data_IF_840416840861
#
_entry.id   IF_840416840861
#
_cell.length_a   1.000
_cell.length_b   1.000
_cell.length_c   1.000
_cell.angle_alpha   90.00
_cell.angle_beta   90.00
_cell.angle_gamma   90.00
#
_symmetry.space_group_name_H-M   'P 1'
#
loop_
_entity.id
_entity.type
_entity.pdbx_description
1 polymer ?
#
# COMPACT_ATOMS: atom_id res chain seq x y z
N UNK A 1 -37.79 1.97 -2.03
CA UNK A 1 -36.53 2.01 -1.86
C UNK A 1 -35.08 3.47 -2.22
N UNK A 2 -35.57 4.60 -2.20
CA UNK A 2 -34.84 5.63 -2.92
C UNK A 2 -33.49 5.40 -2.61
N UNK A 3 -32.66 4.82 -4.26
CA UNK A 3 -31.46 4.93 -3.87
C UNK A 3 -30.59 6.42 -4.00
N UNK A 4 -30.37 6.86 -2.44
CA UNK A 4 -29.52 8.31 -2.66
C UNK A 4 -27.47 7.76 -3.59
N UNK A 5 -28.01 7.40 -4.56
CA UNK A 5 -26.69 7.76 -5.37
C UNK A 5 -25.98 8.59 -5.38
N UNK A 6 -26.75 9.78 -5.35
CA UNK A 6 -26.38 11.15 -5.19
C UNK A 6 -25.48 11.71 -3.94
N UNK A 7 -26.30 11.08 -2.58
CA UNK A 7 -25.48 11.42 -1.74
C UNK A 7 -24.64 10.52 -1.06
N UNK A 8 -24.35 9.11 -1.85
CA UNK A 8 -23.04 8.57 -1.98
C UNK A 8 -22.28 8.75 -2.03
N UNK A 9 -21.94 9.28 -3.83
CA UNK A 9 -20.71 10.15 -4.26
C UNK A 9 -20.68 10.94 -3.57
N UNK A 10 -21.42 12.21 -3.31
CA UNK A 10 -20.93 12.93 -2.13
C UNK A 10 -20.39 13.09 -1.32
N UNK A 11 -20.25 11.60 -0.40
CA UNK A 11 -19.73 11.34 0.47
C UNK A 11 -18.68 10.66 0.11
N UNK A 12 -18.07 9.93 -0.86
CA UNK A 12 -16.83 9.36 -1.38
C UNK A 12 -16.03 10.82 -1.60
N UNK A 13 -16.74 11.77 -2.37
CA UNK A 13 -15.96 12.68 -3.05
C UNK A 13 -15.15 13.62 -1.54
N UNK A 14 -16.42 13.51 -0.33
CA UNK A 14 -15.79 14.18 0.36
C UNK A 14 -14.73 13.70 0.94
N UNK A 15 -15.08 12.11 1.63
CA UNK A 15 -13.60 11.71 1.83
C UNK A 15 -12.40 11.30 1.30
N UNK A 16 -12.36 11.41 -0.44
CA UNK A 16 -11.37 11.59 -1.06
C UNK A 16 -10.52 12.92 -0.64
N UNK A 17 -11.39 13.89 -0.73
CA UNK A 17 -10.76 15.31 -0.14
C UNK A 17 -10.00 15.43 0.97
N UNK A 18 -10.89 14.80 2.22
CA UNK A 18 -10.36 14.41 3.53
C UNK A 18 -8.31 13.91 3.49
N UNK A 19 -8.39 12.35 2.66
CA UNK A 19 -7.50 12.09 2.45
C UNK A 19 -6.23 12.40 1.75
N UNK A 20 -6.86 13.42 0.54
CA UNK A 20 -6.03 13.98 0.07
C UNK A 20 -5.00 14.98 1.05
N UNK A 21 -5.97 15.74 1.61
CA UNK A 21 -5.21 16.97 2.71
C UNK A 21 -4.52 16.39 3.59
N UNK A 22 -5.25 14.90 4.32
CA UNK A 22 -4.01 14.54 4.73
C UNK A 22 -2.97 14.16 4.13
N UNK A 23 -2.45 13.85 2.80
CA UNK A 23 -1.77 13.07 2.50
C UNK A 23 -0.36 13.98 1.89
N UNK A 24 -0.98 15.33 1.96
CA UNK A 24 0.00 16.55 1.87
C UNK A 24 0.50 17.02 2.85
N UNK A 25 -0.15 16.90 4.19
CA UNK A 25 0.47 17.26 5.38
C UNK A 25 1.56 15.80 6.24
N UNK A 26 0.68 14.91 5.71
CA UNK A 26 1.82 14.00 5.88
C UNK A 26 3.04 13.94 5.47
N UNK A 27 3.02 14.54 3.90
CA UNK A 27 4.61 15.05 2.97
C UNK A 27 5.35 15.79 3.89
N UNK A 28 4.45 17.16 4.23
CA UNK A 28 5.47 18.04 5.25
C UNK A 28 5.74 18.07 6.60
N UNK A 29 5.22 17.31 7.23
CA UNK A 29 5.35 16.94 8.38
C UNK A 29 5.21 15.74 8.77
N UNK A 30 5.63 14.66 8.39
CA UNK A 30 5.49 13.15 8.37
C UNK A 30 4.20 12.60 8.85
N UNK A 31 4.02 11.45 9.36
CA UNK A 31 2.63 10.93 9.37
C UNK A 31 2.18 10.81 10.92
N UNK A 32 3.26 10.56 11.45
CA UNK A 32 2.93 10.63 13.02
C UNK A 32 3.03 11.77 13.70
N UNK A 33 3.39 13.19 13.32
CA UNK A 33 3.12 14.30 13.31
C UNK A 33 1.78 14.98 13.12
N UNK A 34 1.15 14.48 12.26
CA UNK A 34 -0.26 15.19 11.82
C UNK A 34 -1.61 14.63 12.82
N UNK A 35 -1.85 15.24 13.17
CA UNK A 35 -3.39 15.73 14.54
C UNK A 35 -4.84 15.75 13.32
N UNK A 36 -5.80 15.06 13.48
CA UNK A 36 -7.31 14.97 13.10
C UNK A 36 -7.59 16.46 13.29
N UNK A 37 -7.67 17.38 13.93
CA UNK A 37 -7.48 19.06 13.71
C UNK A 37 -7.39 19.25 12.49
N UNK A 38 -5.92 18.87 12.24
CA UNK A 38 -5.31 20.04 11.31
C UNK A 38 -5.52 19.26 10.05
N UNK A 39 -5.58 18.05 9.53
CA UNK A 39 -6.51 17.54 8.37
C UNK A 39 -7.68 18.47 8.30
N UNK A 40 -9.14 18.58 9.66
CA UNK A 40 -10.13 19.07 9.51
C UNK A 40 -9.83 20.25 8.76
N UNK A 41 -9.03 21.15 8.67
CA UNK A 41 -8.75 22.44 8.70
C UNK A 41 -8.38 22.53 7.01
N UNK A 42 -7.24 21.47 7.22
CA UNK A 42 -6.40 21.50 5.84
C UNK A 42 -7.62 21.07 4.27
N UNK A 43 -8.76 20.16 5.09
CA UNK A 43 -9.88 19.53 4.15
C UNK A 43 -11.00 20.84 3.86
N UNK A 44 -10.91 21.98 4.58
CA UNK A 44 -11.79 22.85 4.53
C UNK A 44 -13.41 22.47 5.25
N UNK A 45 -13.16 21.30 6.32
CA UNK A 45 -14.34 20.68 6.83
C UNK A 45 -14.11 20.98 8.31
N UNK A 46 -15.63 20.71 9.19
CA UNK A 46 -15.49 20.73 10.50
C UNK A 46 -14.53 20.34 11.11
N UNK A 47 -14.46 19.42 12.76
CA UNK A 47 -13.95 18.53 13.52
C UNK A 47 -15.06 17.48 13.41
N UNK A 48 -16.27 17.38 13.46
CA UNK A 48 -17.52 16.76 13.48
C UNK A 48 -17.43 15.98 12.22
N UNK A 49 -17.69 16.69 11.16
CA UNK A 49 -17.46 16.17 9.52
C UNK A 49 -16.74 15.58 9.38
N UNK A 50 -15.33 15.63 9.86
CA UNK A 50 -14.18 14.56 9.57
C UNK A 50 -14.23 13.50 10.30
N UNK A 51 -14.58 13.81 11.81
CA UNK A 51 -15.72 12.67 12.26
C UNK A 51 -16.27 11.36 11.97
N UNK A 52 -17.13 11.88 11.34
CA UNK A 52 -18.18 11.10 10.82
C UNK A 52 -17.60 10.33 9.58
N UNK A 53 -16.52 10.97 9.05
CA UNK A 53 -16.24 9.99 7.78
C UNK A 53 -15.15 8.80 8.65
N UNK A 54 -14.36 9.48 9.60
CA UNK A 54 -13.36 8.21 9.64
C UNK A 54 -13.09 8.65 11.45
N UNK A 55 -13.56 7.91 12.27
CA UNK A 55 -14.08 7.30 13.53
C UNK A 55 -12.77 8.17 14.23
N UNK A 56 -11.48 7.59 14.22
CA UNK A 56 -10.48 7.98 14.40
C UNK A 56 -9.07 8.23 13.54
N UNK A 57 -7.81 8.48 14.17
CA UNK A 57 -6.98 8.60 13.53
C UNK A 57 -6.47 7.44 12.83
N UNK A 58 -6.62 6.35 13.52
CA UNK A 58 -6.21 5.05 12.95
C UNK A 58 -6.99 4.33 11.61
N UNK A 59 -8.37 4.73 12.14
CA UNK A 59 -9.05 4.33 10.58
C UNK A 59 -8.88 5.51 9.39
N UNK A 60 -8.58 7.10 9.77
CA UNK A 60 -8.07 7.77 8.20
C UNK A 60 -6.68 7.01 7.90
N UNK A 61 -6.09 6.62 8.38
CA UNK A 61 -4.62 5.66 8.25
C UNK A 61 -4.66 4.61 7.35
N UNK A 62 -5.88 3.49 7.77
CA UNK A 62 -6.06 2.66 6.82
C UNK A 62 -6.68 2.49 5.84
N UNK A 63 -7.86 3.76 5.73
CA UNK A 63 -8.50 4.35 4.69
C UNK A 63 -7.46 5.09 3.53
N UNK A 64 -6.21 5.97 3.85
CA UNK A 64 -5.50 6.27 2.92
C UNK A 64 -4.10 4.97 2.68
N UNK A 65 -3.92 3.89 3.35
CA UNK A 65 -3.10 3.28 3.35
C UNK A 65 -4.15 1.60 1.72
N UNK A 66 -5.71 1.66 2.09
CA UNK A 66 -6.16 0.65 1.31
C UNK A 66 -5.98 1.62 -0.06
N UNK A 67 -6.05 3.24 0.70
CA UNK A 67 -6.37 3.60 -1.03
C UNK A 67 -5.54 3.90 -2.03
N UNK A 68 -4.20 3.62 -1.58
CA UNK A 68 -2.92 4.12 -1.99
C UNK A 68 -2.80 2.68 -2.58
N UNK A 69 -3.11 0.98 -1.67
CA UNK A 69 -2.28 0.23 -2.63
C UNK A 69 -3.45 -0.10 -3.00
N UNK A 70 -4.70 0.34 -3.45
CA UNK A 70 -5.28 0.02 -4.65
C UNK A 70 -4.85 0.33 -5.96
N UNK A 71 -4.60 1.94 -5.98
CA UNK A 71 -4.08 2.53 -7.38
C UNK A 71 -2.11 1.89 -6.93
N UNK A 72 -1.81 1.42 -6.40
CA UNK A 72 -0.17 1.23 -6.24
C UNK A 72 -0.94 -0.51 -6.94
N UNK A 73 -2.02 -1.20 -6.71
CA UNK A 73 -2.12 -2.37 -7.30
C UNK A 73 -2.52 -2.56 -9.51
N UNK A 74 -2.86 -1.51 -9.18
CA UNK A 74 -3.54 -0.93 -10.87
C UNK A 74 -2.21 -1.22 -11.79
N UNK A 75 -1.20 0.01 -10.90
CA UNK A 75 0.07 0.14 -11.88
C UNK A 75 0.84 -0.78 -11.54
N UNK A 76 0.66 -2.00 -10.59
CA UNK A 76 1.64 -3.21 -10.73
C UNK A 76 0.86 -4.09 -11.65
N UNK A 77 -0.12 -4.18 -11.62
CA UNK A 77 -1.23 -5.47 -12.80
C UNK A 77 -0.70 -4.96 -14.19
N UNK A 78 -0.69 -3.42 -14.37
CA UNK A 78 -0.24 -2.73 -15.71
C UNK A 78 1.33 -3.37 -16.27
N UNK A 79 2.11 -3.26 -15.12
CA UNK A 79 3.64 -3.41 -15.31
C UNK A 79 3.96 -4.90 -15.55
N UNK A 80 3.30 -5.86 -15.34
CA UNK A 80 3.50 -6.78 -15.81
C UNK A 80 2.01 -7.67 -17.05
N UNK A 81 1.61 -7.03 -17.28
CA UNK A 81 0.31 -7.37 -18.14
C UNK A 81 0.78 -8.24 -19.29
N UNK A 82 2.08 -7.94 -19.72
CA UNK A 82 2.65 -8.75 -21.40
C UNK A 82 3.66 -9.97 -21.21
N UNK A 83 3.68 -9.92 -19.79
CA UNK A 83 4.79 -10.94 -18.75
C UNK A 83 4.58 -12.34 -18.77
N UNK A 84 5.14 -12.95 -19.43
CA UNK A 84 4.41 -14.99 -19.40
C UNK A 84 5.14 -15.48 -18.14
N UNK A 85 6.23 -15.36 -18.25
CA UNK A 85 7.30 -15.85 -17.26
C UNK A 85 7.05 -15.49 -15.82
N UNK A 86 6.31 -16.80 -14.99
CA UNK A 86 5.73 -16.38 -13.34
C UNK A 86 7.03 -15.89 -12.54
N UNK A 87 8.50 -16.34 -12.75
CA UNK A 87 9.04 -15.35 -12.05
C UNK A 87 9.86 -14.14 -12.42
N UNK A 88 9.60 -13.74 -13.83
CA UNK A 88 10.22 -12.39 -14.05
C UNK A 88 9.04 -11.54 -13.86
N UNK A 89 7.99 -12.21 -13.75
CA UNK A 89 6.53 -11.40 -13.59
C UNK A 89 6.69 -11.38 -11.88
N UNK A 90 6.56 -11.95 -11.07
CA UNK A 90 6.58 -12.06 -9.68
C UNK A 90 7.88 -11.19 -9.22
N UNK A 91 9.09 -11.00 -9.90
CA UNK A 91 10.11 -10.03 -9.60
C UNK A 91 9.80 -8.28 -10.12
N UNK A 92 9.11 -8.73 -11.49
CA UNK A 92 8.82 -7.22 -11.76
C UNK A 92 8.00 -6.39 -10.79
N UNK A 93 6.84 -7.18 -10.73
CA UNK A 93 5.75 -6.79 -9.63
C UNK A 93 6.24 -6.73 -8.53
N UNK A 94 7.09 -6.78 -7.76
CA UNK A 94 7.94 -6.57 -6.58
C UNK A 94 8.85 -5.16 -6.39
N UNK A 95 9.19 -5.19 -7.62
CA UNK A 95 10.00 -4.22 -8.02
C UNK A 95 9.66 -3.03 -8.15
N UNK A 96 8.48 -3.25 -8.71
CA UNK A 96 7.77 -1.83 -9.61
C UNK A 96 7.19 -1.41 -7.78
N UNK A 97 6.65 -2.42 -7.36
CA UNK A 97 5.82 -1.88 -6.04
C UNK A 97 6.74 -1.06 -5.03
N UNK A 98 8.23 -1.28 -4.90
CA UNK A 98 9.13 -0.45 -4.41
C UNK A 98 9.28 0.13 -4.98
N UNK A 99 9.62 0.37 -6.50
CA UNK A 99 10.25 1.98 -6.78
C UNK A 99 8.74 2.82 -6.87
N UNK A 100 7.52 2.49 -7.31
CA UNK A 100 6.34 3.05 -7.01
C UNK A 100 6.25 3.98 -5.52
N UNK A 101 6.06 3.09 -4.56
CA UNK A 101 6.59 3.79 -3.16
C UNK A 101 7.48 4.99 -2.74
N UNK A 102 8.66 4.47 -3.54
CA UNK A 102 9.38 5.32 -3.34
C UNK A 102 9.21 6.74 -4.15
N UNK A 103 8.91 6.67 -5.43
CA UNK A 103 8.69 7.51 -5.90
C UNK A 103 7.55 8.57 -5.93
N UNK A 104 6.80 8.03 -5.09
CA UNK A 104 5.42 8.86 -4.90
C UNK A 104 5.68 9.45 -3.39
N UNK A 105 5.96 10.67 -3.01
CA UNK A 105 5.99 11.78 -1.73
C UNK A 105 5.42 11.05 -0.64
N UNK A 106 3.73 11.08 -0.82
CA UNK A 106 2.93 11.15 0.04
C UNK A 106 2.69 9.31 0.76
N UNK A 107 3.24 8.15 0.00
CA UNK A 107 4.04 6.82 0.12
C UNK A 107 5.07 7.33 1.09
N UNK A 108 5.96 7.12 0.43
CA UNK A 108 7.65 7.59 0.86
C UNK A 108 7.32 8.16 2.21
N UNK A 109 6.77 9.74 2.71
CA UNK A 109 6.64 10.55 3.93
C UNK A 109 6.12 8.88 5.18
N UNK A 110 5.66 7.60 4.61
CA UNK A 110 5.13 6.85 5.48
C UNK A 110 6.36 5.76 5.87
N UNK A 111 7.62 5.58 5.25
CA UNK A 111 8.77 5.00 5.21
C UNK A 111 10.08 6.40 6.20
N UNK A 112 9.78 7.14 6.66
CA UNK A 112 10.66 8.25 7.61
C UNK A 112 11.10 7.34 8.62
N UNK A 113 12.27 7.86 9.18
CA UNK A 113 12.89 6.81 10.45
C UNK A 113 11.40 6.96 11.79
N UNK A 114 10.87 7.92 11.90
CA UNK A 114 10.12 8.03 12.72
C UNK A 114 8.62 7.26 12.23
N UNK A 115 8.42 6.96 11.28
CA UNK A 115 6.75 6.28 10.80
C UNK A 115 6.59 5.04 10.23
N UNK A 116 7.93 4.60 9.87
CA UNK A 116 8.00 3.08 9.26
C UNK A 116 7.77 1.89 10.12
N UNK A 117 7.87 2.43 11.32
CA UNK A 117 7.20 0.65 12.74
C UNK A 117 5.55 1.00 11.65
N UNK A 118 4.91 2.48 11.95
CA UNK A 118 3.17 2.31 11.59
C UNK A 118 3.19 1.79 10.37
N UNK A 119 3.61 2.03 9.06
CA UNK A 119 3.80 1.78 7.86
C UNK A 119 3.43 -0.09 8.02
N UNK A 120 4.18 -0.66 9.03
CA UNK A 120 5.09 -2.16 9.06
C UNK A 120 3.46 -2.59 10.06
N UNK A 121 3.15 -2.20 10.74
CA UNK A 121 2.42 -2.59 11.70
C UNK A 121 0.80 -2.70 10.30
N UNK A 122 0.47 -1.46 9.86
CA UNK A 122 -0.03 -1.17 9.08
C UNK A 122 -0.53 -1.97 7.67
N UNK A 123 0.40 -2.52 7.21
CA UNK A 123 0.60 -3.47 5.99
C UNK A 123 0.48 -4.84 6.43
N UNK A 124 0.95 -5.64 7.49
CA UNK A 124 0.54 -6.41 8.36
C UNK A 124 -0.63 -6.94 8.45
N UNK A 125 -1.47 -5.87 9.53
CA UNK A 125 -2.78 -6.49 8.95
C UNK A 125 -4.04 -5.54 8.38
N UNK A 126 -2.96 -5.11 7.07
CA UNK A 126 -4.02 -4.69 5.99
C UNK A 126 -4.28 -6.15 5.07
N UNK A 127 -6.01 -6.54 5.12
CA UNK A 127 -6.22 -7.66 4.18
C UNK A 127 -6.43 -7.23 2.60
N UNK A 128 -6.02 -5.98 2.05
CA UNK A 128 -5.98 -4.99 1.42
C UNK A 128 -4.66 -5.12 0.38
N UNK A 129 -3.68 -4.95 1.34
CA UNK A 129 -2.06 -5.73 1.18
C UNK A 129 -1.71 -6.55 0.84
N UNK A 130 -2.01 -7.49 2.26
CA UNK A 130 -2.05 -8.97 1.55
C UNK A 130 -2.55 -9.33 0.37
N UNK A 131 -3.88 -9.31 -0.04
CA UNK A 131 -4.66 -9.25 -1.30
C UNK A 131 -3.54 -8.93 -2.61
N UNK A 132 -3.00 -7.80 -2.35
CA UNK A 132 -2.01 -7.39 -3.55
C UNK A 132 -0.59 -8.34 -3.48
N UNK A 133 -0.30 -8.92 -2.51
CA UNK A 133 0.69 -9.74 -2.04
C UNK A 133 0.20 -11.17 -2.69
N UNK A 134 -1.15 -11.64 -2.60
CA UNK A 134 -1.94 -12.90 -3.58
C UNK A 134 -1.99 -12.45 -5.31
N UNK A 135 -2.33 -11.37 -5.29
CA UNK A 135 -2.62 -11.14 -6.69
C UNK A 135 -1.16 -11.31 -7.21
N UNK A 136 -0.12 -10.61 -6.90
CA UNK A 136 1.08 -10.98 -7.23
C UNK A 136 1.81 -12.05 -7.66
N UNK A 137 1.10 -13.12 -6.90
CA UNK A 137 1.28 -14.45 -7.17
C UNK A 137 0.71 -15.46 -8.14
N UNK A 138 -0.43 -14.43 -8.97
CA UNK A 138 -1.09 -15.29 -9.92
C UNK A 138 -1.93 -16.62 -9.57
N UNK A 139 -1.84 -17.05 -8.54
CA UNK A 139 -2.27 -18.59 -7.75
C UNK A 139 -3.21 -18.50 -7.15
N UNK A 140 -3.96 -19.56 -6.97
CA UNK A 140 -4.61 -19.51 -5.63
C UNK A 140 -4.60 -21.20 -5.11
N UNK A 141 -3.74 -21.37 -3.70
CA UNK A 141 -3.67 -23.11 -3.26
C UNK A 141 -3.57 -22.68 -1.92
N UNK A 142 -3.35 -23.93 -1.96
CA UNK A 142 -2.42 -24.27 -0.45
C UNK A 142 -1.04 -23.36 -0.37
N UNK A 143 -1.20 -22.23 1.11
CA UNK A 143 0.15 -21.67 1.24
C UNK A 143 0.39 -20.16 0.68
N UNK A 144 -0.76 -20.26 -0.15
CA UNK A 144 -0.83 -19.09 -1.15
C UNK A 144 -0.80 -17.62 -0.45
N UNK A 145 -1.47 -17.69 0.81
CA UNK A 145 -1.78 -16.36 2.21
C UNK A 145 -0.60 -16.19 2.11
N UNK A 146 0.40 -17.52 2.88
CA UNK A 146 1.83 -17.16 3.66
C UNK A 146 2.86 -16.87 2.72
N UNK A 147 3.14 -17.28 1.62
CA UNK A 147 3.67 -16.56 0.35
C UNK A 147 3.57 -14.87 -0.01
N UNK A 148 2.37 -14.68 0.16
CA UNK A 148 2.05 -13.50 -0.05
C UNK A 148 1.89 -12.80 0.88
N UNK A 149 2.55 -12.75 2.00
CA UNK A 149 2.68 -12.32 3.48
C UNK A 149 4.28 -11.71 3.28
N UNK A 150 5.01 -13.57 3.18
CA UNK A 150 6.61 -13.31 2.73
C UNK A 150 6.99 -11.92 1.53
N UNK A 151 6.14 -12.11 0.09
CA UNK A 151 6.35 -11.03 -0.45
C UNK A 151 6.45 -9.63 0.17
N UNK A 152 4.69 -8.94 0.70
CA UNK A 152 4.87 -7.99 1.56
C UNK A 152 5.80 -7.73 2.46
N UNK A 153 6.50 -8.19 3.27
CA UNK A 153 7.37 -8.62 4.23
C UNK A 153 8.94 -7.80 3.50
N UNK A 154 8.99 -8.65 2.45
CA UNK A 154 10.22 -8.40 1.52
C UNK A 154 10.17 -7.31 1.10
N UNK A 155 8.94 -6.67 0.23
CA UNK A 155 8.83 -4.94 0.19
C UNK A 155 9.06 -3.88 0.98
N UNK A 156 8.30 -4.25 3.05
CA UNK A 156 8.36 -3.64 3.41
C UNK A 156 10.01 -3.50 3.82
N UNK A 157 10.71 -4.77 3.70
CA UNK A 157 12.23 -4.61 4.03
C UNK A 157 13.33 -3.66 3.01
N UNK A 158 13.03 -4.09 1.45
CA UNK A 158 13.27 -3.23 0.87
C UNK A 158 12.92 -1.43 0.82
N UNK A 159 12.11 -1.25 1.20
CA UNK A 159 11.68 -0.19 1.56
C UNK A 159 12.42 0.69 2.60
N UNK A 160 12.58 -0.03 4.20
CA UNK A 160 12.93 -0.09 5.09
C UNK A 160 14.60 0.12 5.09
N UNK A 161 15.04 -0.50 4.79
CA UNK A 161 16.38 -1.22 4.40
C UNK A 161 16.95 -1.41 3.31
N UNK A 162 17.30 -0.19 1.95
CA UNK A 162 17.19 -0.07 0.88
C UNK A 162 18.74 -1.27 0.24
N UNK A 163 18.97 -2.32 -0.65
CA UNK A 163 20.17 -2.25 -1.59
C UNK A 163 21.09 -0.85 -1.56
N UNK A 164 22.14 -1.79 -2.17
CA UNK A 164 22.98 -1.07 -2.39
C UNK A 164 22.60 -0.10 -3.27
N UNK A 165 21.84 -0.64 -4.73
CA UNK A 165 21.54 0.10 -5.84
C UNK A 165 20.35 -0.63 -6.29
N UNK A 166 19.66 -0.49 -7.14
CA UNK A 166 18.70 -1.46 -7.93
C UNK A 166 19.00 -2.79 -8.44
N UNK A 167 20.28 -2.66 -9.03
CA UNK A 167 20.73 -4.02 -9.17
C UNK A 167 20.84 -4.94 -7.89
N UNK A 168 21.50 -4.79 -7.01
CA UNK A 168 21.71 -5.65 -5.95
C UNK A 168 20.06 -5.94 -5.26
N UNK A 169 19.14 -5.13 -5.65
CA UNK A 169 17.99 -5.34 -4.62
C UNK A 169 17.15 -6.41 -5.75
N UNK A 170 17.62 -6.50 -7.40
CA UNK A 170 16.85 -7.24 -8.23
C UNK A 170 17.78 -8.63 -7.87
N UNK A 171 19.14 -8.49 -7.69
CA UNK A 171 19.77 -9.59 -7.42
C UNK A 171 18.57 -10.32 -6.34
N UNK A 172 18.86 -9.54 -5.18
CA UNK A 172 18.37 -10.42 -4.04
C UNK A 172 17.05 -10.96 -4.16
N UNK A 173 16.00 -9.87 -4.51
CA UNK A 173 14.70 -10.38 -5.23
C UNK A 173 15.01 -11.69 -5.92
N UNK A 174 15.42 -11.96 -7.10
CA UNK A 174 15.39 -12.97 -8.07
C UNK A 174 15.72 -14.51 -7.71
N UNK A 175 16.55 -14.34 -6.80
CA UNK A 175 17.50 -15.40 -5.89
C UNK A 175 16.16 -16.08 -4.91
N UNK A 176 15.24 -15.95 -4.60
CA UNK A 176 14.28 -16.00 -3.50
C UNK A 176 13.09 -16.06 -4.38
N UNK A 177 12.48 -15.31 -5.47
CA UNK A 177 11.45 -15.44 -6.44
C UNK A 177 11.39 -17.05 -6.91
N UNK A 178 12.30 -17.60 -7.42
CA UNK A 178 12.01 -18.97 -7.74
C UNK A 178 11.32 -20.02 -6.92
N UNK A 179 12.50 -19.74 -5.45
CA UNK A 179 12.05 -20.76 -4.80
C UNK A 179 11.13 -20.35 -3.59
N UNK A 180 10.29 -19.32 -3.76
CA UNK A 180 8.90 -19.21 -3.51
C UNK A 180 8.36 -19.66 -4.33
N UNK A 181 7.76 -19.71 -5.68
CA UNK A 181 7.03 -20.20 -6.27
C UNK A 181 7.13 -21.83 -6.72
N UNK A 182 8.49 -22.60 -6.71
CA UNK A 182 8.67 -23.82 -6.74
C UNK A 182 8.11 -24.62 -5.25
N UNK A 183 7.88 -23.98 -3.78
CA UNK A 183 7.57 -24.36 -2.71
C UNK A 183 5.79 -24.66 -3.12
N UNK A 184 5.35 -23.82 -3.81
CA UNK A 184 4.19 -23.97 -4.05
C UNK A 184 3.83 -24.95 -5.02
N UNK A 185 4.53 -25.79 -5.52
CA UNK A 185 4.29 -26.96 -6.68
C UNK A 185 4.36 -28.60 -5.95
N UNK A 186 4.83 -28.68 -4.44
CA UNK A 186 5.34 -29.67 -4.10
C UNK A 186 4.56 -30.35 -2.91
N UNK A 187 3.40 -29.58 -3.17
CA UNK A 187 2.41 -30.13 -2.48
C UNK A 187 0.92 -30.12 -3.01
#
# INVERSE_FOLDING_TARGET
>A
VSNDWLGEGRALAAAEKILDSAAQLFVEKGVNAVGMAEIASAAGCSRATLYRYFENRQALHIAFVHREARRLGTAIAESVATIDDPSERLETAMLTAVSAVRSTPTLAAWFTPGDASLAGELANSSDVINGLGVAMLGENGAGTASRARWIVRVILSLLMVPGADENDERTLVREFVAALLNAGRTT
#
